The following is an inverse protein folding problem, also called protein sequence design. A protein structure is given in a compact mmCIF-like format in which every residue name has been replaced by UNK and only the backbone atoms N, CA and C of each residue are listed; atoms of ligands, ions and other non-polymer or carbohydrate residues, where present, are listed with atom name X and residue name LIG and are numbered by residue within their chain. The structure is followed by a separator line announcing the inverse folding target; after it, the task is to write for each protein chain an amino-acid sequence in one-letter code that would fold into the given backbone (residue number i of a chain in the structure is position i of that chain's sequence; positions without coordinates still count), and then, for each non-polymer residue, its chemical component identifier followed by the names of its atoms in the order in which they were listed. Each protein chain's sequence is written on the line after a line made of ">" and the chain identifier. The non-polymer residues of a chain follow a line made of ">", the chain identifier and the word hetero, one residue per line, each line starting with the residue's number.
data_IF_426133755901
#
_entry.id   IF_426133755901
#
_cell.length_a   1.000
_cell.length_b   1.000
_cell.length_c   1.000
_cell.angle_alpha   90.00
_cell.angle_beta   90.00
_cell.angle_gamma   90.00
#
_symmetry.space_group_name_H-M   'P 1'
#
loop_
_entity.id
_entity.type
_entity.pdbx_description
1 polymer ?
#
# COMPACT_ATOMS: atom_id res chain seq x y z
N UNK A 1 2.42 23.23 22.90
CA UNK A 1 1.91 22.14 22.23
C UNK A 1 2.11 20.95 23.35
N UNK A 2 0.66 20.09 23.11
CA UNK A 2 0.58 19.10 23.63
C UNK A 2 1.52 18.28 23.62
N UNK A 3 2.28 17.40 24.67
CA UNK A 3 3.24 16.12 24.76
C UNK A 3 2.03 14.95 24.23
N UNK A 4 2.42 13.59 23.66
CA UNK A 4 1.62 12.53 23.93
C UNK A 4 2.45 11.25 23.24
N UNK A 5 2.18 9.72 23.73
CA UNK A 5 2.72 9.17 23.03
C UNK A 5 1.58 8.46 21.81
N UNK A 6 2.51 7.94 20.93
CA UNK A 6 1.00 7.68 19.64
C UNK A 6 2.52 5.94 18.97
N UNK A 7 1.66 4.95 18.84
CA UNK A 7 2.03 4.00 18.31
C UNK A 7 1.07 3.36 16.67
N UNK A 8 1.76 3.28 15.98
CA UNK A 8 1.31 3.08 14.43
C UNK A 8 1.68 2.05 14.06
N UNK A 9 0.80 1.50 13.95
CA UNK A 9 0.34 -0.40 13.45
C UNK A 9 0.58 -0.42 11.65
N UNK A 10 0.99 -0.82 11.38
CA UNK A 10 2.13 -0.89 10.09
C UNK A 10 1.92 -2.17 9.53
N UNK A 11 1.10 -3.02 8.37
CA UNK A 11 1.51 -4.08 8.11
C UNK A 11 2.39 -4.02 6.80
N UNK A 12 3.28 -5.50 6.51
CA UNK A 12 3.99 -5.53 5.77
C UNK A 12 3.12 -6.05 4.07
N UNK A 13 2.16 -6.62 4.77
CA UNK A 13 1.22 -7.07 3.47
C UNK A 13 2.19 -7.94 2.60
N UNK A 14 2.54 -8.27 2.34
CA UNK A 14 3.88 -9.38 1.33
C UNK A 14 4.54 -10.37 1.45
N UNK A 15 4.08 -11.09 1.66
CA UNK A 15 4.43 -12.57 1.79
C UNK A 15 6.13 -13.06 1.16
N UNK A 16 6.55 -12.17 -0.29
CA UNK A 16 7.66 -12.14 -0.53
C UNK A 16 8.62 -11.64 0.25
N UNK A 17 8.17 -10.22 0.80
CA UNK A 17 8.92 -9.44 1.63
C UNK A 17 9.63 -10.22 3.42
N UNK A 18 8.59 -10.78 3.52
CA UNK A 18 8.46 -11.87 4.84
C UNK A 18 9.15 -13.14 4.08
N UNK A 19 9.27 -13.58 3.24
CA UNK A 19 10.35 -14.17 3.00
C UNK A 19 11.79 -14.25 2.71
N UNK A 20 12.28 -12.93 1.82
CA UNK A 20 13.10 -12.69 1.61
C UNK A 20 13.97 -12.01 2.88
N UNK A 21 13.71 -11.30 3.35
CA UNK A 21 13.56 -11.03 4.39
C UNK A 21 14.87 -12.12 5.41
N UNK A 22 13.61 -13.31 5.91
CA UNK A 22 14.47 -14.59 6.57
C UNK A 22 15.03 -15.32 5.86
N UNK A 23 14.98 -15.16 4.28
CA UNK A 23 15.99 -15.79 3.43
C UNK A 23 17.44 -15.48 3.83
N UNK A 24 16.76 -14.01 3.56
CA UNK A 24 18.83 -13.42 3.12
C UNK A 24 19.22 -13.37 4.60
N UNK A 25 18.35 -13.59 6.16
CA UNK A 25 18.83 -13.39 7.15
C UNK A 25 17.87 -14.64 8.03
N UNK A 26 18.79 -15.87 7.75
CA UNK A 26 18.06 -17.00 8.50
C UNK A 26 17.98 -16.87 10.24
N UNK A 27 19.42 -16.07 10.67
CA UNK A 27 19.68 -16.03 12.30
C UNK A 27 18.69 -15.03 13.25
N UNK A 28 18.14 -14.23 11.99
CA UNK A 28 17.28 -13.19 12.56
C UNK A 28 15.90 -13.71 13.43
N UNK A 29 15.40 -14.90 13.11
CA UNK A 29 14.39 -14.90 13.60
C UNK A 29 14.38 -15.68 15.37
N UNK A 30 15.82 -15.81 15.45
CA UNK A 30 16.50 -16.54 17.17
C UNK A 30 16.88 -15.11 17.43
N UNK A 31 17.31 -13.67 16.92
CA UNK A 31 17.20 -12.67 17.67
C UNK A 31 16.04 -11.75 18.21
N UNK A 32 16.08 -10.72 19.28
CA UNK A 32 15.14 -10.35 19.91
C UNK A 32 14.48 -9.33 19.34
N UNK A 33 13.18 -9.35 20.29
CA UNK A 33 12.32 -8.51 18.85
C UNK A 33 12.72 -7.20 18.19
N UNK A 34 13.55 -6.06 19.35
CA UNK A 34 14.37 -5.29 18.76
C UNK A 34 14.90 -5.26 17.48
N UNK A 35 15.91 -6.37 17.74
CA UNK A 35 16.98 -6.17 16.95
C UNK A 35 16.09 -6.73 15.20
N UNK A 36 15.04 -7.52 15.61
CA UNK A 36 14.15 -8.09 14.16
C UNK A 36 13.34 -6.95 13.33
N UNK A 37 12.98 -6.08 14.41
CA UNK A 37 12.46 -4.83 13.85
C UNK A 37 13.01 -3.68 13.42
N UNK A 38 14.28 -3.56 13.85
CA UNK A 38 15.44 -2.34 13.20
C UNK A 38 15.99 -3.31 12.08
N UNK A 39 16.07 -4.60 12.08
CA UNK A 39 16.31 -5.21 10.56
C UNK A 39 15.50 -5.01 9.90
N UNK A 40 14.15 -4.90 9.92
CA UNK A 40 12.99 -5.02 8.83
C UNK A 40 12.98 -3.30 8.97
N UNK A 41 13.35 -2.74 9.42
CA UNK A 41 13.17 -1.30 8.78
C UNK A 41 14.91 -0.60 8.48
N UNK A 42 15.93 -0.94 8.39
CA UNK A 42 16.91 -0.99 7.61
C UNK A 42 16.84 -1.96 6.06
N UNK A 43 16.07 -3.07 6.00
CA UNK A 43 15.43 -3.57 4.79
C UNK A 43 14.58 -2.24 3.64
N UNK A 44 13.94 -1.68 4.46
CA UNK A 44 13.29 -0.44 4.01
C UNK A 44 11.74 -0.88 2.84
N UNK A 45 11.64 -1.89 3.30
CA UNK A 45 10.22 -2.24 2.35
C UNK A 45 9.32 -1.77 2.19
N UNK A 46 8.28 -1.04 2.45
CA UNK A 46 6.78 -0.65 2.37
C UNK A 46 7.18 0.68 3.42
N UNK A 47 6.88 0.25 4.85
CA UNK A 47 6.56 1.25 5.90
C UNK A 47 8.21 1.09 6.80
N UNK A 48 8.79 1.68 6.96
CA UNK A 48 9.95 2.06 7.71
C UNK A 48 9.74 2.74 9.23
N UNK A 49 10.75 3.40 10.18
CA UNK A 49 10.68 3.72 11.50
C UNK A 49 10.86 5.47 11.19
N UNK A 50 10.11 5.75 9.71
CA UNK A 50 10.44 6.95 9.41
C UNK A 50 9.30 8.38 9.90
N UNK A 51 8.05 7.85 10.35
CA UNK A 51 6.81 8.22 11.26
C UNK A 51 7.20 8.50 12.79
N UNK A 52 7.98 7.60 13.24
CA UNK A 52 8.12 7.44 14.75
C UNK A 52 9.30 8.25 14.85
N UNK A 53 10.50 8.01 14.31
CA UNK A 53 11.90 9.36 14.25
C UNK A 53 11.16 10.34 13.62
N UNK A 54 10.43 10.76 13.25
CA UNK A 54 9.45 12.61 12.67
C UNK A 54 8.89 12.86 13.82
N UNK A 55 8.06 11.85 14.17
CA UNK A 55 7.49 12.20 15.57
C UNK A 55 8.07 12.36 16.70
N UNK A 56 8.97 11.70 17.22
CA UNK A 56 10.21 11.94 17.95
C UNK A 56 11.07 13.00 17.78
N UNK A 57 11.48 13.66 16.55
CA UNK A 57 11.76 14.63 16.43
C UNK A 57 10.97 15.79 16.47
N UNK A 58 9.71 15.58 16.67
CA UNK A 58 8.65 17.01 17.02
C UNK A 58 8.16 16.93 18.82
N UNK A 59 9.28 15.86 19.40
CA UNK A 59 8.74 16.15 20.91
C UNK A 59 7.76 15.51 21.40
N UNK A 60 7.42 14.09 20.23
CA UNK A 60 6.53 13.35 20.94
C UNK A 60 7.11 11.64 21.11
N UNK A 61 6.32 11.07 22.22
CA UNK A 61 6.21 9.71 22.18
C UNK A 61 6.11 8.87 20.89
N UNK A 62 6.93 8.14 20.47
CA UNK A 62 6.33 7.44 19.14
C UNK A 62 6.71 5.83 18.58
N UNK A 63 6.35 5.21 18.43
CA UNK A 63 6.27 3.86 17.76
C UNK A 63 5.71 3.38 16.89
N UNK A 64 6.65 2.31 15.75
CA UNK A 64 6.09 2.34 14.63
C UNK A 64 6.49 0.19 14.84
N UNK A 65 4.86 -0.27 14.50
CA UNK A 65 5.00 -1.74 14.90
C UNK A 65 4.67 -2.12 13.60
N UNK A 66 5.54 -3.51 13.66
CA UNK A 66 4.73 -4.35 11.81
C UNK A 66 4.19 -5.46 12.44
N UNK A 67 2.79 -5.43 12.61
CA UNK A 67 1.72 -6.31 13.60
C UNK A 67 1.35 -7.73 12.56
N UNK A 68 2.02 -7.11 11.23
CA UNK A 68 1.81 -9.00 10.60
C UNK A 68 2.44 -9.41 10.46
N UNK A 69 3.65 -9.62 10.86
CA UNK A 69 5.00 -10.22 11.35
C UNK A 69 5.18 -11.34 11.59
N UNK A 70 4.41 -12.90 11.52
CA UNK A 70 4.80 -13.59 12.66
C UNK A 70 5.31 -14.06 13.50
N UNK A 71 6.76 -14.34 13.11
CA UNK A 71 7.58 -14.61 13.81
C UNK A 71 8.34 -13.03 14.63
N UNK A 72 8.44 -11.96 14.42
CA UNK A 72 8.94 -11.38 14.57
C UNK A 72 7.73 -10.84 15.99
N UNK A 73 6.25 -10.93 16.02
CA UNK A 73 5.10 -10.64 17.02
C UNK A 73 5.42 -12.03 18.12
N UNK A 74 5.29 -12.96 17.42
CA UNK A 74 5.82 -13.88 18.75
C UNK A 74 6.98 -13.98 19.39
N UNK A 75 8.07 -13.64 19.23
CA UNK A 75 8.95 -13.22 19.83
C UNK A 75 8.89 -12.08 20.48
N UNK A 76 8.11 -10.73 20.16
CA UNK A 76 7.55 -9.65 21.18
C UNK A 76 7.12 -10.60 22.52
N UNK A 77 5.61 -10.99 22.16
CA UNK A 77 4.71 -12.06 22.71
C UNK A 77 5.70 -12.95 24.09
N UNK A 78 6.44 -13.84 23.41
CA UNK A 78 7.69 -14.73 24.27
C UNK A 78 8.86 -14.15 25.38
N UNK A 79 8.89 -12.64 24.81
CA UNK A 79 10.10 -11.74 25.76
C UNK A 79 9.24 -11.14 26.85
N UNK A 80 8.06 -10.44 26.43
CA UNK A 80 7.05 -10.10 27.12
C UNK A 80 6.30 -11.23 28.10
N UNK A 81 6.00 -12.17 28.09
CA UNK A 81 5.33 -13.30 28.95
C UNK A 81 4.13 -13.28 28.50
N UNK A 82 3.54 -12.97 27.37
CA UNK A 82 2.04 -12.07 26.94
C UNK A 82 2.01 -13.66 26.44
N UNK A 83 0.87 -14.49 26.84
CA UNK A 83 -0.04 -15.31 26.12
C UNK A 83 -0.71 -14.47 25.52
N UNK A 84 -1.13 -15.73 24.03
CA UNK A 84 -2.25 -15.40 23.16
C UNK A 84 -3.17 -16.63 22.61
N UNK A 85 -3.79 -16.61 22.11
CA UNK A 85 -4.41 -18.37 21.24
C UNK A 85 -4.00 -18.06 20.36
N UNK A 86 -3.47 -19.03 19.48
CA UNK A 86 -2.29 -19.99 18.03
C UNK A 86 -3.38 -19.31 16.89
N UNK A 87 -4.61 -19.36 16.91
CA UNK A 87 -5.74 -18.81 15.85
C UNK A 87 -5.72 -17.12 15.85
N UNK A 88 -5.55 -16.67 16.80
CA UNK A 88 -5.80 -15.03 17.48
C UNK A 88 -4.84 -14.21 17.51
N UNK A 89 -3.87 -15.41 17.61
CA UNK A 89 -2.61 -14.30 18.09
C UNK A 89 -2.12 -13.37 17.51
N UNK A 90 -2.58 -12.30 16.29
CA UNK A 90 -2.15 -10.83 15.86
C UNK A 90 -3.16 -10.24 16.30
N UNK A 91 -3.97 -10.54 17.01
CA UNK A 91 -5.15 -9.41 17.69
C UNK A 91 -4.67 -9.32 18.79
N UNK A 92 -4.86 -10.45 19.32
CA UNK A 92 -4.32 -10.71 21.45
C UNK A 92 -2.91 -9.67 21.95
N UNK A 93 -1.89 -9.88 20.38
CA UNK A 93 -0.40 -9.17 20.49
C UNK A 93 -0.60 -8.03 20.48
N UNK A 94 -1.51 -7.82 19.09
CA UNK A 94 -1.65 -5.97 19.08
C UNK A 94 -2.15 -5.06 20.58
N UNK A 95 -3.59 -5.91 20.74
CA UNK A 95 -4.10 -5.70 22.43
C UNK A 95 -3.19 -5.58 23.53
N UNK A 96 -2.23 -6.43 23.48
CA UNK A 96 -1.02 -6.67 24.78
C UNK A 96 -0.14 -5.78 24.11
N UNK A 97 0.62 -4.98 23.01
CA UNK A 97 1.61 -4.42 22.43
C UNK A 97 0.37 -2.73 22.67
N UNK A 98 -0.61 -2.62 22.91
CA UNK A 98 -1.40 -1.47 23.11
C UNK A 98 -1.41 -1.11 24.80
N UNK A 99 -1.95 -2.16 25.46
CA UNK A 99 -2.00 -2.27 27.42
C UNK A 99 -0.62 -1.80 28.01
N UNK A 100 0.48 -2.37 26.67
CA UNK A 100 2.19 -2.72 27.30
C UNK A 100 2.85 -1.24 27.22
N UNK A 101 2.31 -0.45 25.81
CA UNK A 101 2.92 1.12 25.55
C UNK A 101 2.19 1.75 26.19
N UNK A 102 0.53 1.52 26.72
CA UNK A 102 -0.60 2.52 26.87
C UNK A 102 -0.21 4.18 26.46
N UNK A 103 -0.42 3.69 25.02
CA UNK A 103 -0.04 5.19 23.62
C UNK A 103 -2.00 6.02 24.40
N UNK A 104 -1.49 7.39 24.35
CA UNK A 104 -2.57 8.30 24.11
C UNK A 104 -3.42 8.07 22.60
N UNK A 105 -2.54 8.13 21.71
CA UNK A 105 -2.93 7.69 20.48
C UNK A 105 -2.29 6.44 19.45
N UNK A 106 -3.37 6.06 18.94
CA UNK A 106 -3.35 4.48 18.36
C UNK A 106 -3.73 4.95 16.61
N UNK A 107 -2.83 4.74 16.02
CA UNK A 107 -2.73 4.86 14.17
C UNK A 107 -2.66 3.36 13.30
N UNK A 108 -3.68 3.34 13.48
CA UNK A 108 -3.45 2.14 11.65
C UNK A 108 -3.77 2.94 10.56
N UNK A 109 -2.04 2.29 10.03
CA UNK A 109 -1.62 2.40 8.28
C UNK A 109 -2.74 1.97 7.49
N UNK A 110 -3.62 0.61 8.00
CA UNK A 110 -4.48 0.43 7.17
C UNK A 110 -5.75 0.14 8.28
N UNK A 111 -6.48 -1.17 8.42
CA UNK A 111 -7.43 -1.62 8.79
C UNK A 111 -7.83 -3.26 9.41
N UNK A 112 -6.52 -3.68 8.86
CA UNK A 112 -6.06 -5.35 8.92
C UNK A 112 -5.70 -5.60 10.21
N UNK A 113 -5.15 -4.68 11.26
CA UNK A 113 -4.67 -5.33 12.52
C UNK A 113 -5.91 -5.46 13.39
N UNK A 114 -7.04 -5.22 13.52
CA UNK A 114 -8.07 -5.85 14.32
C UNK A 114 -9.47 -5.69 13.21
N UNK A 115 -9.95 -6.71 14.07
CA UNK A 115 -11.25 -6.48 13.32
C UNK A 115 -12.10 -5.43 14.01
N UNK A 116 -12.98 -5.16 13.32
CA UNK A 116 -14.62 -3.85 13.48
C UNK A 116 -14.70 -3.96 14.68
N UNK A 117 -15.40 -5.07 15.09
CA UNK A 117 -15.44 -5.04 16.78
C UNK A 117 -15.21 -5.10 17.52
N UNK A 118 -13.62 -5.48 17.88
CA UNK A 118 -12.69 -5.36 18.23
C UNK A 118 -12.21 -3.72 18.77
N UNK A 119 -12.03 -3.07 16.87
CA UNK A 119 -11.30 -1.59 17.20
C UNK A 119 -12.95 -0.78 17.98
N UNK A 120 -13.56 -1.02 18.00
CA UNK A 120 -14.84 -0.55 17.96
C UNK A 120 -14.88 -0.44 19.81
N UNK A 121 -14.18 -1.23 20.46
CA UNK A 121 -14.10 -1.49 22.03
C UNK A 121 -12.67 -0.77 22.49
N UNK A 122 -11.86 -0.53 22.07
CA UNK A 122 -10.61 -0.05 22.08
C UNK A 122 -10.68 1.02 23.16
N UNK A 123 -11.67 2.07 23.10
CA UNK A 123 -11.15 3.14 24.35
C UNK A 123 -12.03 2.95 25.46
N UNK A 124 -12.85 1.89 25.58
CA UNK A 124 -13.77 1.19 26.28
C UNK A 124 -12.70 0.29 27.32
N UNK A 125 -12.05 -0.33 26.06
CA UNK A 125 -10.88 -1.33 26.96
C UNK A 125 -10.26 -0.85 27.54
N UNK A 126 -9.56 0.51 27.16
CA UNK A 126 -8.10 1.22 27.26
C UNK A 126 -8.47 2.79 27.68
N UNK A 127 -8.51 2.84 28.66
CA UNK A 127 -9.51 4.38 28.85
C UNK A 127 -8.24 5.26 28.82
N UNK A 128 -7.32 5.08 29.06
CA UNK A 128 -5.80 5.91 28.29
C UNK A 128 -5.64 6.48 26.98
N UNK A 129 -6.81 5.46 25.89
CA UNK A 129 -7.07 6.20 24.65
C UNK A 129 -7.58 7.25 24.56
N UNK A 130 -7.14 8.29 23.32
CA UNK A 130 -7.83 9.66 23.31
C UNK A 130 -8.50 9.88 21.84
N UNK A 131 -7.08 9.56 21.11
CA UNK A 131 -7.53 9.19 19.76
C UNK A 131 -7.19 7.78 18.97
N UNK A 132 -8.21 7.37 18.03
CA UNK A 132 -7.68 6.44 17.04
C UNK A 132 -8.09 6.95 15.64
N UNK A 133 -6.47 6.81 15.13
CA UNK A 133 -6.50 7.54 13.71
C UNK A 133 -6.13 6.08 12.86
N UNK A 134 -7.00 6.20 11.46
CA UNK A 134 -6.85 5.43 10.59
C UNK A 134 -6.54 5.98 9.08
N UNK A 135 -5.35 5.69 8.22
CA UNK A 135 -5.17 5.78 7.25
C UNK A 135 -5.74 4.89 6.17
N UNK A 136 -6.91 5.72 4.98
CA UNK A 136 -7.59 4.79 4.10
C UNK A 136 -6.78 4.96 2.49
N UNK A 137 -6.33 4.36 1.57
CA UNK A 137 -5.91 4.43 0.22
C UNK A 137 -7.33 4.39 -0.60
N UNK A 138 -8.11 3.90 -0.58
CA UNK A 138 -9.22 2.90 -0.84
C UNK A 138 -10.90 2.95 -0.29
N UNK A 139 -11.85 3.25 -1.54
CA UNK A 139 -12.71 3.00 -0.76
C UNK A 139 -13.54 1.25 -0.62
N UNK A 140 -13.85 0.69 0.41
CA UNK A 140 -14.32 -0.46 0.36
C UNK A 140 -15.92 -0.02 0.70
N UNK A 141 -17.12 -0.68 -0.02
CA UNK A 141 -18.41 -0.35 0.36
C UNK A 141 -18.53 -1.62 1.65
N UNK A 142 -19.54 -1.21 2.64
CA UNK A 142 -19.57 -2.20 3.47
C UNK A 142 -18.91 -2.31 5.01
N UNK A 143 -17.49 -1.27 4.71
CA UNK A 143 -17.05 -0.95 6.11
C UNK A 143 -17.44 -0.06 7.24
N UNK A 144 -18.08 -0.36 7.75
CA UNK A 144 -18.43 0.61 9.41
C UNK A 144 -16.92 1.39 9.96
N UNK A 145 -16.83 2.72 10.13
CA UNK A 145 -15.78 3.42 9.75
C UNK A 145 -15.95 4.58 11.21
N UNK A 146 -17.24 4.66 11.64
CA UNK A 146 -17.68 5.68 12.92
C UNK A 146 -17.05 4.93 14.32
N UNK A 147 -16.14 4.02 14.39
CA UNK A 147 -15.64 3.87 16.06
C UNK A 147 -14.03 4.72 15.34
N UNK A 148 -13.89 5.75 14.91
CA UNK A 148 -12.43 6.37 14.16
C UNK A 148 -12.57 8.10 14.35
N UNK A 149 -12.09 8.08 15.45
CA UNK A 149 -11.67 9.65 15.71
C UNK A 149 -11.10 10.64 14.22
N UNK A 150 -10.20 10.34 13.32
CA UNK A 150 -9.61 10.82 12.39
C UNK A 150 -9.29 9.92 11.42
N UNK A 151 -9.63 10.31 10.16
CA UNK A 151 -9.73 9.27 9.12
C UNK A 151 -8.57 10.34 7.97
N UNK A 152 -7.27 9.57 7.35
CA UNK A 152 -6.19 10.14 6.67
C UNK A 152 -6.07 9.67 5.23
N UNK A 153 -6.54 10.43 3.88
CA UNK A 153 -6.19 9.44 3.14
C UNK A 153 -5.80 10.33 1.81
N UNK A 154 -4.75 9.60 0.96
CA UNK A 154 -4.11 10.28 -0.28
C UNK A 154 -4.51 10.54 -1.25
N UNK A 155 -5.77 10.10 -0.99
CA UNK A 155 -6.61 10.51 -2.35
C UNK A 155 -7.85 11.88 -2.44
N UNK A 156 -7.44 12.60 -3.02
CA UNK A 156 -8.64 13.88 -2.57
C UNK A 156 -9.84 14.13 -2.35
N UNK A 157 -10.22 13.05 -4.39
CA UNK A 157 -12.22 12.76 -4.22
C UNK A 157 -12.14 11.76 -3.07
N UNK A 158 -11.52 11.80 -1.85
CA UNK A 158 -12.37 10.45 -1.27
C UNK A 158 -12.21 11.30 0.07
N UNK A 159 -11.61 12.09 0.20
CA UNK A 159 -11.39 12.96 1.35
C UNK A 159 -12.93 14.04 1.66
N UNK A 160 -13.74 14.06 0.66
CA UNK A 160 -15.18 15.01 0.48
C UNK A 160 -15.95 13.86 0.78
N UNK A 161 -15.92 12.75 0.35
CA UNK A 161 -16.86 11.50 0.23
C UNK A 161 -16.86 10.82 1.89
N UNK A 162 -16.02 10.82 3.03
CA UNK A 162 -15.62 10.22 3.99
C UNK A 162 -16.14 11.30 4.66
N UNK A 163 -15.86 12.91 4.24
CA UNK A 163 -16.83 13.92 5.32
C UNK A 163 -18.15 14.05 5.12
N UNK A 164 -18.87 13.62 3.88
CA UNK A 164 -19.69 13.39 3.42
C UNK A 164 -20.82 12.62 4.09
N UNK A 165 -19.79 11.56 4.63
CA UNK A 165 -20.49 10.13 5.18
C UNK A 165 -20.35 10.31 6.91
N UNK A 166 -20.00 11.55 7.13
CA UNK A 166 -19.65 12.23 8.98
C UNK A 166 -18.46 11.54 9.31
N UNK A 167 -17.57 11.48 8.42
CA UNK A 167 -15.57 11.31 9.10
C UNK A 167 -15.23 12.53 9.07
N UNK A 168 -14.40 12.19 10.01
CA UNK A 168 -13.39 13.39 10.48
C UNK A 168 -11.96 13.35 9.44
N UNK A 169 -12.51 13.46 8.09
CA UNK A 169 -11.04 13.13 7.09
C UNK A 169 -10.19 14.39 6.60
N UNK A 170 -9.01 13.67 6.59
CA UNK A 170 -7.81 14.69 6.19
C UNK A 170 -7.17 13.98 4.78
N UNK A 171 -7.04 15.13 3.87
CA UNK A 171 -5.63 15.13 3.14
C UNK A 171 -4.18 14.63 3.77
N UNK A 172 -3.66 13.68 3.48
CA UNK A 172 -2.64 13.34 3.83
C UNK A 172 -1.97 12.34 2.56
N UNK A 173 -0.56 12.69 1.85
CA UNK A 173 -0.05 12.24 1.05
C UNK A 173 0.74 11.35 1.77
N UNK A 174 1.30 10.16 0.57
CA UNK A 174 2.46 9.31 0.85
C UNK A 174 3.64 10.09 1.18
N UNK A 175 4.65 9.72 1.66
CA UNK A 175 5.92 10.44 2.08
C UNK A 175 7.12 9.70 1.53
N UNK A 176 8.14 10.35 1.16
CA UNK A 176 9.24 9.70 1.09
C UNK A 176 10.10 9.90 2.57
N UNK A 177 10.97 8.38 2.49
CA UNK A 177 11.50 8.49 3.80
C UNK A 177 13.28 9.01 3.21
N UNK A 178 13.42 9.81 3.63
CA UNK A 178 15.22 10.26 3.14
C UNK A 178 16.23 9.71 3.69
N UNK A 179 16.19 8.72 4.97
CA UNK A 179 17.00 8.15 5.38
C UNK A 179 17.21 6.83 4.78
N UNK A 180 16.46 6.44 3.43
CA UNK A 180 16.56 5.75 2.57
C UNK A 180 18.17 6.00 1.91
N UNK A 181 18.57 7.44 1.60
CA UNK A 181 19.18 7.88 0.51
C UNK A 181 20.11 7.34 1.59
N UNK A 182 20.95 7.75 2.58
CA UNK A 182 21.97 7.11 3.24
C UNK A 182 22.37 5.75 3.36
N UNK A 183 21.20 4.58 3.12
CA UNK A 183 21.45 3.21 3.08
C UNK A 183 21.58 3.04 1.57
N UNK A 184 21.11 3.54 0.50
CA UNK A 184 21.54 3.06 -0.21
C UNK A 184 23.04 3.60 -1.21
N UNK A 185 23.45 5.04 -0.53
CA UNK A 185 24.94 6.09 -0.96
C UNK A 185 25.97 5.77 0.04
N UNK A 186 25.57 5.46 1.18
CA UNK A 186 26.60 5.43 2.01
C UNK A 186 27.42 6.64 2.33
N UNK A 187 26.31 8.00 2.53
CA UNK A 187 27.07 9.23 2.38
C UNK A 187 27.48 9.75 1.86
N UNK A 188 27.98 9.25 0.76
CA UNK A 188 28.55 10.01 -0.64
C UNK A 188 27.65 9.95 -1.65
N UNK A 189 27.16 11.29 -1.93
CA UNK A 189 26.33 11.36 -3.10
C UNK A 189 26.81 11.51 -4.21
N UNK A 190 28.15 10.47 -4.99
CA UNK A 190 28.23 9.96 -5.65
C UNK A 190 27.04 9.49 -6.39
N UNK A 191 26.47 10.14 -8.08
CA UNK A 191 26.09 9.92 -8.42
C UNK A 191 25.55 8.22 -8.51
N UNK A 192 24.75 7.29 -8.89
CA UNK A 192 25.22 5.79 -8.86
C UNK A 192 25.49 5.40 -10.51
N UNK A 193 26.00 4.64 -10.77
CA UNK A 193 26.27 4.32 -12.46
C UNK A 193 25.05 3.72 -12.73
N UNK A 194 24.25 4.37 -14.03
CA UNK A 194 23.02 4.18 -14.78
C UNK A 194 23.13 2.96 -15.15
N UNK A 195 22.29 1.76 -15.11
CA UNK A 195 22.64 0.37 -15.59
C UNK A 195 21.60 0.30 -16.09
N UNK A 196 20.09 0.98 -15.90
CA UNK A 196 19.18 0.69 -17.11
C UNK A 196 18.76 1.93 -17.58
N UNK A 197 17.72 1.61 -18.81
CA UNK A 197 17.28 2.27 -19.72
C UNK A 197 16.20 2.93 -19.39
N UNK A 198 15.57 1.99 -18.90
CA UNK A 198 14.01 1.85 -18.83
C UNK A 198 13.38 0.87 -17.81
N UNK A 199 13.07 1.14 -17.16
CA UNK A 199 12.04 0.34 -16.18
C UNK A 199 11.02 0.50 -15.44
N UNK A 200 10.31 -0.60 -14.84
CA UNK A 200 8.90 -1.20 -14.14
C UNK A 200 9.52 -1.83 -13.21
N UNK A 201 8.98 -1.13 -11.66
CA UNK A 201 9.17 -2.31 -10.14
C UNK A 201 7.81 -2.30 -9.75
N UNK A 202 7.35 -3.26 -9.51
CA UNK A 202 5.60 -3.62 -8.97
C UNK A 202 4.95 -4.20 -9.23
N UNK A 203 3.56 -4.31 -8.95
CA UNK A 203 3.01 -5.65 -9.79
C UNK A 203 2.20 -5.25 -11.31
N UNK A 204 1.97 -5.96 -11.75
CA UNK A 204 2.01 -6.20 -13.15
C UNK A 204 0.07 -6.05 -13.50
N UNK A 205 -0.80 -6.57 -12.46
CA UNK A 205 -1.74 -6.62 -12.49
C UNK A 205 -2.17 -8.25 -12.93
N UNK A 206 -1.23 -8.67 -13.68
CA UNK A 206 -1.70 -9.87 -13.82
C UNK A 206 -2.16 -11.16 -11.92
N UNK A 207 -3.41 -11.60 -12.55
CA UNK A 207 -3.37 -12.55 -12.00
C UNK A 207 -4.59 -11.48 -10.14
N UNK A 208 -4.17 -10.12 -9.99
CA UNK A 208 -4.37 -9.42 -8.94
C UNK A 208 -6.41 -9.53 -9.65
N UNK A 209 -6.98 -10.07 -8.84
CA UNK A 209 -8.46 -9.72 -8.75
C UNK A 209 -9.18 -8.38 -7.85
N UNK A 210 -8.82 -7.48 -7.92
CA UNK A 210 -9.06 -6.63 -7.15
C UNK A 210 -10.90 -6.22 -6.36
N UNK A 211 -11.28 -5.21 -6.34
CA UNK A 211 -12.29 -5.11 -5.96
C UNK A 211 -12.81 -4.99 -7.26
N UNK A 212 -14.38 -5.52 -7.53
CA UNK A 212 -15.13 -5.71 -8.41
C UNK A 212 -13.89 -6.36 -9.76
N UNK A 213 -12.72 -6.95 -9.65
CA UNK A 213 -11.91 -7.56 -10.71
C UNK A 213 -11.05 -6.73 -11.38
N UNK A 214 -11.38 -5.22 -10.60
CA UNK A 214 -10.81 -4.09 -12.04
C UNK A 214 -9.36 -3.42 -11.46
N UNK A 215 -8.79 -4.08 -10.27
CA UNK A 215 -7.66 -3.00 -9.88
C UNK A 215 -6.31 -2.84 -11.09
N UNK A 216 -5.96 -3.16 -11.16
CA UNK A 216 -4.42 -3.35 -11.95
C UNK A 216 -4.58 -3.63 -13.40
N UNK A 217 -6.17 -4.08 -13.95
CA UNK A 217 -6.09 -4.73 -15.18
C UNK A 217 -5.46 -3.66 -16.42
N UNK A 218 -5.98 -2.08 -16.72
CA UNK A 218 -5.09 -1.87 -17.35
C UNK A 218 -3.77 -1.56 -17.15
N UNK A 219 -2.94 -1.43 -16.24
CA UNK A 219 -1.72 -1.87 -16.14
C UNK A 219 -0.92 -2.94 -16.95
N UNK A 220 -1.76 -4.20 -16.75
CA UNK A 220 -0.91 -5.04 -17.70
C UNK A 220 -0.56 -5.19 -18.86
N UNK A 221 -1.92 -4.43 -19.61
CA UNK A 221 -1.98 -4.36 -20.89
C UNK A 221 -0.95 -3.36 -21.83
N UNK A 222 -0.55 -2.04 -20.64
CA UNK A 222 -0.06 -1.08 -20.96
C UNK A 222 1.98 -1.63 -20.67
N UNK A 223 2.09 -2.25 -19.54
CA UNK A 223 3.17 -3.09 -19.47
C UNK A 223 3.72 -3.80 -20.90
N UNK A 224 2.94 -4.94 -21.22
CA UNK A 224 2.31 -5.96 -22.48
C UNK A 224 3.07 -4.71 -23.70
N UNK A 225 1.78 -3.72 -24.04
CA UNK A 225 2.37 -2.86 -25.11
C UNK A 225 4.22 -2.06 -24.94
N UNK A 226 4.27 -1.68 -23.63
CA UNK A 226 5.69 -0.75 -24.04
C UNK A 226 6.57 -1.72 -23.67
N UNK A 227 6.67 -3.06 -23.40
CA UNK A 227 7.54 -3.92 -23.03
C UNK A 227 7.84 -4.68 -24.46
N UNK A 228 7.01 -4.54 -25.30
CA UNK A 228 7.00 -4.56 -26.90
C UNK A 228 7.73 -3.89 -28.00
N UNK A 229 7.88 -2.63 -27.51
CA UNK A 229 7.69 -1.60 -28.34
C UNK A 229 9.23 -0.41 -27.88
N UNK A 230 9.52 -0.98 -26.36
CA UNK A 230 10.79 -0.46 -25.63
C UNK A 230 11.77 -1.10 -25.36
N UNK A 231 13.00 -1.03 -24.36
CA UNK A 231 13.88 -1.47 -24.01
C UNK A 231 13.63 -1.91 -22.90
N UNK A 232 11.96 -1.88 -22.14
CA UNK A 232 11.67 -1.74 -20.86
C UNK A 232 12.27 -3.27 -20.32
N UNK A 233 12.78 -3.03 -18.97
CA UNK A 233 13.05 -3.73 -18.15
C UNK A 233 11.69 -3.78 -16.59
N UNK A 234 10.90 -5.13 -16.54
CA UNK A 234 10.60 -5.03 -15.26
C UNK A 234 10.45 -6.05 -14.18
N UNK A 235 10.98 -5.34 -13.10
CA UNK A 235 10.72 -6.11 -11.66
C UNK A 235 9.21 -6.46 -11.00
N UNK A 236 8.72 -7.62 -11.40
CA UNK A 236 7.22 -7.49 -11.20
C UNK A 236 6.54 -8.82 -10.43
N UNK A 237 5.81 -8.86 -9.73
CA UNK A 237 4.94 -9.25 -8.83
C UNK A 237 4.02 -9.52 -9.65
N UNK A 238 3.80 -11.12 -9.86
CA UNK A 238 2.07 -11.59 -10.64
C UNK A 238 1.76 -13.11 -9.94
N UNK A 239 1.11 -13.27 -9.26
CA UNK A 239 0.46 -14.51 -8.57
C UNK A 239 0.47 -15.39 -9.55
N UNK A 240 0.81 -17.18 -8.99
CA UNK A 240 0.49 -17.85 -10.02
C UNK A 240 -0.49 -18.22 -9.98
N UNK A 241 -1.29 -18.47 -11.35
CA UNK A 241 -2.44 -18.96 -11.71
C UNK A 241 -2.43 -20.05 -11.81
N UNK A 242 -1.45 -21.54 -11.96
CA UNK A 242 -1.41 -22.34 -12.02
C UNK A 242 -1.62 -23.19 -10.65
N UNK A 243 -1.91 -23.14 -9.56
CA UNK A 243 -2.06 -23.97 -8.58
C UNK A 243 -3.86 -24.20 -8.67
N UNK A 244 -4.23 -25.66 -9.12
CA UNK A 244 -4.96 -26.49 -8.85
C UNK A 244 -6.15 -26.15 -7.43
N UNK A 245 -5.46 -25.81 -6.60
CA UNK A 245 -6.73 -25.36 -5.81
C UNK A 245 -7.28 -23.55 -5.95
N UNK A 246 -6.80 -22.53 -6.73
CA UNK A 246 -7.13 -21.45 -7.23
C UNK A 246 -7.82 -21.72 -8.06
N UNK A 247 -8.02 -22.66 -9.13
CA UNK A 247 -9.26 -22.80 -10.05
C UNK A 247 -10.38 -23.45 -9.58
N UNK A 248 -10.20 -24.48 -8.31
CA UNK A 248 -11.14 -25.09 -7.60
C UNK A 248 -11.57 -24.19 -6.49
N UNK A 249 -10.79 -23.14 -5.99
CA UNK A 249 -11.46 -22.06 -5.52
C UNK A 249 -12.30 -21.04 -6.21
N UNK A 250 -11.94 -20.34 -7.33
CA UNK A 250 -12.75 -19.54 -8.25
C UNK A 250 -13.85 -20.57 -8.64
N UNK A 251 -13.87 -21.67 -8.93
CA UNK A 251 -15.24 -22.46 -9.73
C UNK A 251 -16.02 -22.64 -8.26
N UNK A 252 -15.94 -22.94 -7.34
CA UNK A 252 -16.47 -23.05 -5.95
C UNK A 252 -17.16 -21.70 -5.61
N UNK A 253 -16.33 -20.36 -5.55
CA UNK A 253 -16.70 -19.46 -5.33
C UNK A 253 -17.73 -18.54 -6.12
N UNK A 254 -17.44 -18.95 -7.67
CA UNK A 254 -18.35 -18.94 -8.60
C UNK A 254 -19.62 -19.55 -8.49
N UNK A 255 -19.57 -20.83 -8.34
CA UNK A 255 -20.96 -22.27 -7.97
C UNK A 255 -21.72 -20.99 -6.70
N UNK A 256 -21.14 -20.95 -5.79
CA UNK A 256 -21.68 -20.56 -4.66
C UNK A 256 -21.90 -19.19 -4.34
N UNK A 257 -21.72 -18.02 -5.25
CA UNK A 257 -22.18 -16.60 -5.31
C UNK A 257 -23.53 -16.95 -6.25
N UNK A 258 -23.20 -17.40 -6.97
CA UNK A 258 -24.52 -18.25 -8.04
C UNK A 258 -25.90 -18.70 -7.00
N UNK A 259 -25.23 -19.82 -6.28
CA UNK A 259 -26.30 -20.31 -5.75
C UNK A 259 -27.09 -19.07 -4.24
N UNK A 260 -26.19 -18.12 -3.95
CA UNK A 260 -26.34 -17.01 -2.64
C UNK A 260 -27.17 -15.90 -3.48
N UNK A 261 -27.29 -15.80 -4.78
CA UNK A 261 -28.16 -15.13 -6.24
C UNK A 261 -29.65 -15.79 -5.65
N UNK A 262 -29.86 -16.54 -5.36
CA UNK A 262 -31.31 -17.35 -5.06
C UNK A 262 -32.24 -16.86 -3.81
N UNK A 263 -31.26 -16.10 -2.89
CA UNK A 263 -31.85 -15.93 -1.39
C UNK A 263 -32.35 -14.60 -1.24
N UNK A 264 -33.30 -14.41 -0.36
CA UNK A 264 -33.55 -12.80 -0.14
C UNK A 264 -32.65 -12.55 0.18
N UNK A 265 -32.24 -11.19 0.15
CA UNK A 265 -31.09 -10.58 0.46
C UNK A 265 -31.52 -10.09 2.05
N UNK A 266 -32.97 -9.83 2.29
CA UNK A 266 -32.88 -9.71 4.08
C UNK A 266 -33.19 -10.58 4.95
N UNK A 267 -33.05 -11.58 4.20
CA UNK A 267 -33.59 -13.21 4.88
C UNK A 267 -31.32 -13.24 4.90
N UNK A 268 -31.02 -13.49 4.34
CA UNK A 268 -29.18 -13.13 3.79
C UNK A 268 -29.08 -12.18 5.12
N UNK A 269 -29.36 -11.07 5.21
CA UNK A 269 -28.88 -10.08 6.25
C UNK A 269 -28.75 -10.35 7.37
N UNK A 270 -30.37 -11.18 8.17
CA UNK A 270 -31.05 -11.91 9.11
C UNK A 270 -29.72 -12.94 9.26
N UNK A 271 -29.80 -13.51 8.35
CA UNK A 271 -28.47 -14.99 8.28
C UNK A 271 -26.94 -14.51 8.99
N UNK A 272 -26.43 -13.41 8.74
CA UNK A 272 -25.54 -12.85 8.89
C UNK A 272 -25.51 -12.13 10.66
N UNK A 273 -26.67 -11.98 10.57
CA UNK A 273 -27.05 -11.16 12.73
C UNK A 273 -27.11 -12.47 13.19
N UNK A 274 -27.34 -13.47 12.79
CA UNK A 274 -27.64 -14.59 13.71
C UNK A 274 -26.35 -15.34 14.18
N UNK A 275 -25.61 -15.23 13.32
CA UNK A 275 -24.31 -16.16 13.44
C UNK A 275 -23.04 -15.20 13.69
N UNK A 276 -23.48 -14.29 14.45
CA UNK A 276 -22.10 -13.77 15.27
C UNK A 276 -21.74 -14.10 16.04
N UNK A 277 -21.18 -15.38 16.06
CA UNK A 277 -20.50 -16.22 17.31
C UNK A 277 -19.61 -17.85 16.77
N UNK A 278 -19.08 -17.54 15.39
CA UNK A 278 -18.48 -18.79 15.20
C UNK A 278 -17.22 -17.95 14.44
N UNK A 279 -16.15 -18.05 15.24
CA UNK A 279 -14.56 -17.81 15.05
C UNK A 279 -14.48 -18.67 13.84
N UNK A 280 -13.47 -18.47 12.63
CA UNK A 280 -12.59 -19.13 12.04
C UNK A 280 -12.54 -18.63 10.30
N UNK A 281 -11.59 -18.30 10.04
CA UNK A 281 -11.20 -17.76 8.23
C UNK A 281 -12.27 -18.31 7.51
N UNK A 282 -13.03 -19.32 7.62
CA UNK A 282 -13.67 -19.59 6.55
C UNK A 282 -15.08 -18.47 6.85
N UNK A 283 -15.44 -18.20 8.23
CA UNK A 283 -17.03 -17.49 8.59
C UNK A 283 -16.41 -15.76 7.35
N UNK A 284 -15.51 -15.55 7.80
CA UNK A 284 -15.10 -13.96 7.56
C UNK A 284 -14.94 -14.37 5.61
N UNK A 285 -14.49 -15.07 4.77
CA UNK A 285 -14.37 -15.50 3.53
C UNK A 285 -15.81 -15.81 2.86
N UNK A 286 -16.74 -16.71 4.05
CA UNK A 286 -18.19 -16.53 3.60
C UNK A 286 -18.71 -14.97 3.41
N UNK A 287 -18.67 -14.49 4.20
CA UNK A 287 -18.85 -12.98 5.14
C UNK A 287 -18.43 -11.90 3.97
N UNK A 288 -17.16 -11.87 3.54
CA UNK A 288 -16.91 -11.20 2.33
C UNK A 288 -17.11 -11.55 1.10
N UNK A 289 -18.33 -12.80 0.78
CA UNK A 289 -18.29 -13.59 -0.53
C UNK A 289 -20.23 -12.70 -0.15
N UNK A 290 -20.91 -12.67 0.99
CA UNK A 290 -22.36 -12.47 0.97
C UNK A 290 -22.11 -11.27 1.17
N UNK A 291 -21.61 -9.88 1.99
CA UNK A 291 -21.60 -8.65 0.98
C UNK A 291 -21.18 -8.24 -0.40
N UNK A 292 -20.22 -9.37 -0.76
CA UNK A 292 -19.89 -8.87 -2.46
C UNK A 292 -21.53 -8.97 -2.82
N UNK A 293 -22.00 -10.57 -2.77
CA UNK A 293 -23.52 -10.54 -3.16
C UNK A 293 -24.98 -9.52 -3.35
N UNK A 294 -24.48 -9.31 -2.02
CA UNK A 294 -25.68 -8.09 -1.18
C UNK A 294 -25.16 -6.85 -1.95
N UNK A 295 -23.91 -6.93 -2.51
CA UNK A 295 -23.60 -5.25 -2.56
C UNK A 295 -23.71 -5.08 -4.41
N UNK A 296 -23.33 -6.26 -5.12
CA UNK A 296 -23.49 -6.12 -6.52
C UNK A 296 -25.41 -6.34 -6.93
N UNK A 297 -26.08 -6.49 -6.09
CA UNK A 297 -27.28 -5.98 -5.81
C UNK A 297 -28.07 -4.81 -5.97
N UNK A 298 -27.24 -3.99 -4.85
CA UNK A 298 -27.64 -2.83 -3.46
C UNK A 298 -27.49 -1.72 -5.04
N UNK A 299 -26.38 -1.85 -5.57
CA UNK A 299 -25.21 -0.74 -6.77
C UNK A 299 -26.07 -0.52 -7.54
N UNK A 300 -26.93 0.91 -7.94
CA UNK A 300 -27.42 1.63 -9.25
C UNK A 300 -26.26 0.83 -10.09
N UNK A 301 -26.82 0.93 -12.11
CA UNK A 301 -26.40 0.31 -13.04
C UNK A 301 -25.78 2.11 -13.18
N UNK A 302 -24.90 2.11 -12.75
CA UNK A 302 -23.47 3.14 -13.24
C UNK A 302 -23.19 2.18 -14.69
N UNK A 303 -23.76 2.30 -15.44
CA UNK A 303 -22.69 2.08 -17.01
C UNK A 303 -20.82 2.79 -16.58
N UNK A 304 -20.27 2.52 -15.61
CA UNK A 304 -18.79 2.60 -16.67
C UNK A 304 -19.05 2.66 -17.86
N UNK A 305 -18.12 3.78 -18.25
CA UNK A 305 -17.76 3.79 -19.90
C UNK A 305 -16.71 2.41 -19.90
N UNK A 306 -16.28 1.81 -19.74
CA UNK A 306 -15.34 0.88 -19.05
C UNK A 306 -16.01 -0.70 -19.18
N UNK A 307 -17.45 -0.91 -18.92
CA UNK A 307 -18.06 -2.56 -18.78
C UNK A 307 -18.11 -2.65 -19.98
N UNK A 308 -18.14 -2.02 -21.57
CA UNK A 308 -18.09 -2.89 -22.66
C UNK A 308 -16.89 -3.06 -23.42
N UNK A 309 -15.76 -2.70 -22.68
CA UNK A 309 -14.53 -2.71 -23.27
C UNK A 309 -13.55 -3.94 -22.96
N UNK A 310 -13.98 -3.78 -21.46
CA UNK A 310 -12.69 -5.16 -21.02
C UNK A 310 -13.81 -6.18 -20.61
N UNK A 311 -14.61 -6.83 -21.11
CA UNK A 311 -15.24 -8.33 -20.46
C UNK A 311 -14.89 -9.67 -21.76
N UNK A 312 -14.14 -9.14 -22.88
CA UNK A 312 -13.36 -10.11 -23.46
C UNK A 312 -11.49 -10.15 -23.33
N UNK A 313 -10.74 -9.20 -22.58
CA UNK A 313 -9.71 -9.03 -22.69
C UNK A 313 -8.70 -9.52 -21.08
N UNK A 314 -9.48 -10.32 -20.73
CA UNK A 314 -8.19 -11.20 -19.52
C UNK A 314 -6.89 -11.79 -19.55
N UNK A 315 -5.91 -10.94 -18.99
CA UNK A 315 -4.42 -11.67 -19.70
C UNK A 315 -4.44 -13.34 -19.39
N UNK A 316 -4.50 -13.99 -20.40
CA UNK A 316 -3.76 -15.26 -20.47
C UNK A 316 -3.08 -16.08 -19.70
N UNK A 317 -1.76 -14.79 -20.06
CA UNK A 317 -0.40 -15.68 -19.53
C UNK A 317 0.44 -14.39 -18.76
N UNK A 318 0.73 -14.45 -17.67
CA UNK A 318 1.91 -14.24 -17.17
C UNK A 318 2.94 -12.85 -18.27
N UNK A 319 2.84 -11.87 -17.92
CA UNK A 319 4.01 -11.53 -18.66
C UNK A 319 5.69 -11.89 -18.40
N UNK A 320 5.86 -12.59 -16.99
CA UNK A 320 7.15 -12.80 -16.83
C UNK A 320 7.38 -14.46 -17.95
N UNK A 321 6.37 -15.10 -18.36
CA UNK A 321 6.12 -16.74 -18.86
C UNK A 321 6.14 -15.80 -20.41
N UNK A 322 5.90 -14.70 -20.71
CA UNK A 322 6.13 -13.80 -22.33
C UNK A 322 7.28 -13.34 -22.50
N UNK A 323 7.82 -12.72 -21.80
CA UNK A 323 9.22 -12.05 -22.19
C UNK A 323 10.51 -12.59 -20.51
N UNK A 324 10.47 -13.81 -20.60
CA UNK A 324 11.61 -14.14 -19.77
C UNK A 324 12.95 -13.58 -19.26
N UNK A 325 13.20 -12.52 -20.40
CA UNK A 325 14.78 -12.15 -20.22
C UNK A 325 14.92 -10.62 -20.08
N UNK A 326 13.35 -9.99 -19.75
CA UNK A 326 12.82 -8.88 -19.45
C UNK A 326 12.34 -9.12 -18.27
N UNK A 327 11.66 -9.33 -17.85
CA UNK A 327 10.81 -9.91 -16.44
C UNK A 327 11.36 -10.75 -15.30
N UNK A 328 12.26 -9.20 -14.34
CA UNK A 328 12.53 -10.20 -13.26
C UNK A 328 11.85 -10.57 -12.15
N UNK A 329 12.52 -11.27 -11.03
CA UNK A 329 11.39 -11.57 -9.55
C UNK A 329 11.54 -9.90 -9.11
N UNK A 330 10.30 -9.66 -7.96
CA UNK A 330 9.93 -8.59 -7.76
C UNK A 330 10.80 -8.62 -6.53
N UNK A 331 11.48 -7.16 -6.55
CA UNK A 331 12.27 -6.45 -5.76
C UNK A 331 11.26 -5.66 -4.78
N UNK A 332 11.79 -5.25 -3.75
CA UNK A 332 11.08 -4.49 -2.57
C UNK A 332 12.54 -3.54 -1.71
N UNK A 333 12.04 -2.74 -0.68
CA UNK A 333 13.01 -1.93 0.06
C UNK A 333 14.22 -1.36 -1.08
N UNK A 334 15.58 -1.60 0.00
CA UNK A 334 16.86 -1.51 -0.44
C UNK A 334 17.00 -1.38 -2.09
N UNK A 335 16.61 -3.06 -2.20
CA UNK A 335 16.69 -3.51 -3.71
C UNK A 335 16.17 -3.07 -4.61
N UNK A 336 14.80 -2.57 -4.18
CA UNK A 336 14.07 -1.64 -4.85
C UNK A 336 14.57 -0.10 -5.39
N UNK A 337 14.77 0.81 -4.48
CA UNK A 337 15.56 1.48 -4.52
C UNK A 337 16.98 1.95 -5.21
N UNK A 338 17.70 1.13 -5.08
CA UNK A 338 18.89 0.83 -6.38
C UNK A 338 18.45 0.52 -7.30
N UNK A 339 17.58 -0.60 -7.72
CA UNK A 339 16.75 -0.54 -9.24
C UNK A 339 16.49 1.30 -9.91
N UNK A 340 15.60 2.14 -8.78
CA UNK A 340 15.32 2.95 -9.44
C UNK A 340 16.38 4.15 -9.40
N UNK A 341 16.98 4.08 -8.42
CA UNK A 341 18.27 5.28 -8.65
C UNK A 341 19.20 4.89 -9.51
N UNK A 342 19.27 3.41 -9.89
CA UNK A 342 20.45 3.12 -11.45
C UNK A 342 19.56 2.96 -12.79
N UNK A 343 18.47 3.79 -12.76
CA UNK A 343 17.61 3.79 -13.89
C UNK A 343 17.57 5.07 -14.58
N UNK A 344 17.98 5.50 -15.98
CA UNK A 344 17.58 6.84 -16.91
C UNK A 344 16.05 7.31 -16.30
N UNK A 345 15.59 6.07 -16.87
CA UNK A 345 14.06 6.22 -16.23
C UNK A 345 13.07 5.42 -15.73
N UNK A 346 12.11 6.10 -14.93
CA UNK A 346 11.36 4.48 -14.23
C UNK A 346 10.21 4.99 -14.81
N UNK A 347 9.26 4.16 -15.07
CA UNK A 347 7.90 4.18 -15.23
C UNK A 347 7.21 4.54 -14.19
N UNK A 348 6.03 4.76 -13.99
CA UNK A 348 4.49 4.29 -13.56
C UNK A 348 3.39 4.47 -13.64
N UNK A 349 2.54 3.47 -12.93
CA UNK A 349 1.17 3.34 -13.47
C UNK A 349 0.30 3.16 -12.62
N UNK A 350 -0.39 4.51 -11.98
CA UNK A 350 -1.33 4.30 -10.89
C UNK A 350 -2.76 2.94 -11.28
N UNK A 351 -3.24 2.71 -10.08
CA UNK A 351 -4.55 1.91 -10.24
C UNK A 351 -5.29 1.95 -11.16
N UNK A 352 -6.08 1.19 -11.51
CA UNK A 352 -7.33 1.97 -11.90
C UNK A 352 -8.62 2.19 -10.87
N UNK A 353 -8.37 2.18 -9.62
CA UNK A 353 -8.94 2.69 -8.57
C UNK A 353 -8.85 4.16 -8.32
N UNK A 354 -7.28 4.61 -8.83
CA UNK A 354 -7.53 5.87 -8.94
C UNK A 354 -7.74 7.09 -9.24
N UNK A 355 -8.85 6.79 -9.95
CA UNK A 355 -9.24 7.20 -10.86
C UNK A 355 -8.64 8.45 -11.43
N UNK A 356 -8.85 9.69 -11.56
CA UNK A 356 -8.50 10.79 -12.21
C UNK A 356 -7.15 11.37 -11.28
N UNK A 357 -6.66 10.77 -9.97
CA UNK A 357 -5.94 10.92 -9.31
C UNK A 357 -4.48 10.57 -9.05
N UNK A 358 -3.45 10.97 -8.76
CA UNK A 358 -2.34 10.47 -8.45
C UNK A 358 -1.61 10.47 -6.79
N UNK A 359 -0.57 10.38 -7.26
CA UNK A 359 0.27 10.24 -5.65
C UNK A 359 0.65 9.05 -5.20
N UNK A 360 0.81 7.66 -5.82
CA UNK A 360 1.22 6.27 -5.06
C UNK A 360 2.58 6.65 -5.09
N UNK A 361 2.93 5.66 -3.80
CA UNK A 361 4.28 5.88 -3.00
C UNK A 361 5.42 6.21 -4.24
N UNK A 362 5.15 5.16 -5.45
CA UNK A 362 6.27 5.04 -6.57
C UNK A 362 6.71 7.03 -6.70
N UNK A 363 5.40 7.36 -7.17
CA UNK A 363 5.93 8.63 -7.86
C UNK A 363 7.28 9.00 -6.49
N UNK A 364 6.72 9.23 -5.26
CA UNK A 364 7.94 9.72 -4.61
C UNK A 364 9.25 9.25 -3.87
N UNK A 365 9.06 7.44 -4.17
CA UNK A 365 9.97 6.85 -4.48
C UNK A 365 11.24 6.96 -5.55
N UNK A 366 10.77 7.02 -6.74
CA UNK A 366 11.59 6.90 -7.46
C UNK A 366 12.17 8.71 -8.14
N UNK A 367 11.48 9.48 -7.63
CA UNK A 367 12.04 11.21 -7.70
C UNK A 367 12.83 11.41 -6.10
N UNK A 368 12.34 10.82 -5.13
CA UNK A 368 13.44 10.69 -4.35
C UNK A 368 14.62 10.12 -3.84
N UNK A 369 14.94 9.17 -4.70
CA UNK A 369 16.24 8.32 -5.17
C UNK A 369 16.83 9.39 -6.31
N UNK A 370 16.36 10.24 -6.64
CA UNK A 370 16.89 10.87 -8.05
C UNK A 370 16.31 10.41 -9.36
N UNK A 371 15.80 9.49 -9.67
CA UNK A 371 15.04 9.07 -11.27
C UNK A 371 14.17 9.85 -11.57
N UNK A 372 14.45 10.15 -13.19
CA UNK A 372 13.49 10.46 -13.88
C UNK A 372 12.29 9.67 -14.36
N UNK A 373 11.31 9.96 -13.52
CA UNK A 373 9.97 9.51 -13.59
C UNK A 373 8.91 9.84 -15.11
N UNK A 374 8.92 8.56 -15.68
CA UNK A 374 7.66 8.82 -16.27
C UNK A 374 6.37 8.66 -15.96
N UNK A 375 5.10 8.74 -15.77
CA UNK A 375 4.00 8.73 -15.17
C UNK A 375 2.52 8.98 -15.68
N UNK A 376 1.96 8.64 -15.15
CA UNK A 376 0.39 8.61 -15.65
C UNK A 376 -0.20 10.08 -15.08
N UNK A 377 -0.90 11.39 -15.64
CA UNK A 377 -1.90 12.10 -15.21
C UNK A 377 -2.64 12.45 -14.19
N UNK A 378 -3.00 12.89 -13.55
CA UNK A 378 -4.01 13.22 -12.90
C UNK A 378 -4.30 14.76 -12.71
N UNK A 379 -5.79 15.26 -11.61
CA UNK A 379 -6.11 16.26 -11.83
C UNK A 379 -5.39 16.82 -10.75
N UNK A 380 -5.08 15.90 -9.90
CA UNK A 380 -4.13 16.36 -8.46
C UNK A 380 -2.80 16.69 -8.93
N UNK A 381 -2.43 16.36 -10.32
CA UNK A 381 -0.94 16.21 -10.37
C UNK A 381 0.17 17.58 -9.92
N UNK A 382 -0.87 19.28 -10.50
CA UNK A 382 -0.03 19.93 -9.96
C UNK A 382 0.17 20.41 -8.40
N UNK A 383 -1.07 19.93 -7.53
CA UNK A 383 -0.74 19.88 -5.89
C UNK A 383 0.98 19.01 -5.74
N UNK A 384 1.32 18.02 -6.27
CA UNK A 384 2.64 17.07 -6.21
C UNK A 384 3.89 17.42 -6.98
N UNK A 385 3.19 17.63 -8.22
CA UNK A 385 4.73 18.40 -9.00
C UNK A 385 4.21 18.90 -10.71
N UNK A 386 4.93 19.85 -10.67
CA UNK A 386 5.31 20.59 -11.83
C UNK A 386 5.44 19.90 -13.09
N UNK A 387 4.50 19.56 -13.87
CA UNK A 387 4.18 18.63 -15.21
C UNK A 387 5.72 18.97 -16.30
N UNK A 388 6.01 17.81 -16.72
CA UNK A 388 6.81 17.48 -17.34
C UNK A 388 8.39 18.93 -17.33
N UNK A 389 8.53 19.21 -15.96
CA UNK A 389 9.95 19.61 -15.55
C UNK A 389 9.94 18.91 -13.65
N UNK A 390 9.28 18.00 -13.03
CA UNK A 390 9.57 17.54 -12.03
C UNK A 390 9.17 16.23 -12.01
N UNK A 391 8.19 16.00 -13.14
CA UNK A 391 8.39 14.86 -13.13
C UNK A 391 7.29 14.67 -14.98
N UNK A 392 7.71 13.39 -15.96
CA UNK A 392 7.30 13.91 -17.26
C UNK A 392 6.01 12.74 -16.98
N UNK A 393 4.81 13.56 -17.59
CA UNK A 393 3.71 12.66 -17.33
C UNK A 393 2.98 12.28 -19.34
N UNK A 394 2.42 11.29 -19.30
CA UNK A 394 1.69 10.53 -20.54
C UNK A 394 0.05 10.85 -20.17
N UNK A 395 -0.46 10.65 -21.53
CA UNK A 395 -2.38 10.22 -21.80
C UNK A 395 -2.50 9.41 -22.42
N UNK A 396 -1.38 8.49 -23.10
CA UNK A 396 -1.67 7.66 -24.03
C UNK A 396 -0.08 6.70 -24.00
N UNK A 397 -0.45 5.44 -24.82
CA UNK A 397 0.96 4.31 -24.80
C UNK A 397 1.59 5.09 -25.80
N UNK A 398 1.33 5.52 -26.62
CA UNK A 398 2.29 6.53 -27.95
C UNK A 398 2.87 7.27 -27.35
N UNK A 399 2.46 8.10 -26.69
CA UNK A 399 2.62 9.57 -26.07
C UNK A 399 3.98 9.02 -24.86
N UNK A 400 3.95 7.74 -24.20
CA UNK A 400 4.67 7.03 -23.30
C UNK A 400 5.92 6.62 -23.88
N UNK A 401 5.87 6.36 -25.09
CA UNK A 401 7.10 5.68 -25.96
C UNK A 401 7.59 6.84 -27.01
N UNK A 402 7.28 7.99 -27.26
CA UNK A 402 7.51 9.01 -27.76
C UNK A 402 8.76 9.68 -26.50
N UNK A 403 8.01 9.94 -25.25
CA UNK A 403 8.40 10.79 -24.31
C UNK A 403 9.83 9.67 -23.88
N UNK A 404 9.45 8.28 -23.10
CA UNK A 404 10.69 7.58 -23.24
C UNK A 404 12.10 7.55 -23.86
N UNK A 405 11.50 7.04 -25.46
CA UNK A 405 12.65 7.23 -26.37
C UNK A 405 13.52 8.69 -26.29
N UNK A 406 12.84 9.78 -26.22
CA UNK A 406 13.23 10.93 -26.72
C UNK A 406 14.27 11.29 -24.69
N UNK A 407 13.48 11.05 -23.91
CA UNK A 407 14.70 11.16 -22.33
C UNK A 407 15.82 9.63 -22.43
N UNK A 408 15.54 8.95 -23.01
CA UNK A 408 16.45 8.15 -23.01
C UNK A 408 17.96 8.55 -24.17
N UNK A 409 17.47 9.30 -25.47
CA UNK A 409 18.77 9.79 -25.91
C UNK A 409 18.72 11.40 -25.32
N UNK A 410 18.49 12.17 -24.85
CA UNK A 410 18.87 13.47 -24.55
C UNK A 410 18.78 13.78 -23.04
N UNK A 411 20.47 12.94 -22.03
CA UNK A 411 20.92 12.99 -21.10
C UNK A 411 20.87 14.66 -20.20
N UNK A 412 20.97 15.32 -21.02
CA UNK A 412 20.60 16.74 -20.06
C UNK A 412 19.40 16.92 -20.27
N UNK A 413 18.50 16.85 -20.51
CA UNK A 413 17.08 16.96 -20.37
C UNK A 413 16.65 16.24 -19.12
N UNK A 414 16.80 14.85 -19.61
CA UNK A 414 16.09 14.04 -18.38
C UNK A 414 16.77 14.19 -16.96
N UNK A 415 18.02 14.43 -16.57
CA UNK A 415 18.88 14.55 -15.57
C UNK A 415 18.27 16.43 -14.59
N UNK A 416 18.03 17.44 -15.94
CA UNK A 416 17.50 18.51 -15.50
C UNK A 416 15.89 17.97 -14.69
N UNK A 417 15.21 17.05 -15.13
CA UNK A 417 14.10 16.77 -14.56
C UNK A 417 13.89 15.58 -13.36
N UNK A 418 15.25 15.19 -13.51
CA UNK A 418 15.23 14.29 -12.26
C UNK A 418 15.71 14.52 -10.84
N UNK A 419 17.05 16.33 -11.36
CA UNK A 419 16.98 16.51 -10.42
C UNK A 419 16.07 17.90 -9.85
N UNK A 420 15.25 18.51 -10.34
CA UNK A 420 13.94 18.74 -10.16
C UNK A 420 13.21 18.15 -9.44
N UNK A 421 12.42 17.02 -9.62
CA UNK A 421 11.78 15.96 -9.08
C UNK A 421 12.54 15.46 -7.51
N UNK A 422 13.81 15.25 -7.78
CA UNK A 422 14.21 15.00 -6.21
C UNK A 422 14.29 16.13 -4.84
N UNK A 423 14.54 16.93 -5.84
CA UNK A 423 14.40 18.39 -4.95
C UNK A 423 12.98 19.40 -4.56
N UNK A 424 12.29 18.84 -5.68
CA UNK A 424 10.54 18.71 -5.09
C UNK A 424 9.92 17.70 -3.91
N UNK A 425 10.96 16.30 -4.23
CA UNK A 425 10.61 15.28 -3.10
C UNK A 425 10.98 15.89 -1.55
N UNK A 426 12.13 16.40 -1.57
CA UNK A 426 12.83 16.52 -0.72
C UNK A 426 12.65 17.33 0.34
N UNK A 427 11.76 18.68 -0.57
CA UNK A 427 11.28 19.59 -0.04
C UNK A 427 10.05 19.43 0.71
N UNK A 428 8.89 19.23 -0.13
CA UNK A 428 7.86 18.95 0.27
C UNK A 428 6.88 17.75 0.33
N UNK A 429 7.69 16.15 -0.38
CA UNK A 429 6.95 15.16 0.44
C UNK A 429 7.85 14.28 1.12
N UNK A 430 8.71 14.58 2.13
CA UNK A 430 9.02 13.65 2.82
C UNK A 430 8.45 12.71 3.71
N UNK A 431 8.51 12.25 4.82
CA UNK A 431 8.02 11.10 5.93
C UNK A 431 7.78 12.67 6.89
N UNK A 432 8.83 12.68 7.34
CA UNK A 432 8.89 14.44 8.10
C UNK A 432 7.67 15.53 7.82
N UNK A 433 7.34 15.57 6.66
CA UNK A 433 6.55 16.56 6.24
C UNK A 433 5.07 16.20 6.65
N UNK A 434 4.82 15.11 6.51
CA UNK A 434 3.76 13.89 6.57
C UNK A 434 3.53 13.53 8.01
N UNK A 435 4.52 13.67 8.98
CA UNK A 435 4.65 13.39 9.84
C UNK A 435 4.13 15.22 10.83
N UNK A 436 5.15 16.30 10.56
CA UNK A 436 4.15 17.85 10.50
C UNK A 436 2.41 17.80 10.45
N UNK A 437 2.57 17.67 9.30
CA UNK A 437 0.83 18.19 8.87
C UNK A 437 -0.13 16.72 9.90
N UNK A 438 0.45 15.72 10.02
CA UNK A 438 -0.12 14.70 10.99
C UNK A 438 -0.28 15.09 12.71
N UNK A 439 1.03 15.94 12.96
CA UNK A 439 1.39 16.55 14.37
C UNK A 439 -0.02 17.63 14.58
N UNK A 440 -0.18 18.69 13.37
CA UNK A 440 -1.05 19.70 13.42
C UNK A 440 -2.49 19.39 13.73
N UNK A 441 -2.76 18.17 12.77
CA UNK A 441 -4.04 17.65 13.04
C UNK A 441 -4.57 17.01 14.19
N UNK A 442 -3.70 16.42 14.91
CA UNK A 442 -3.62 15.43 15.87
C UNK A 442 -3.47 17.13 17.51
N UNK A 443 -2.74 17.78 17.30
CA UNK A 443 -2.89 18.67 18.00
C UNK A 443 -4.21 19.37 18.28
N UNK A 444 -4.84 19.78 17.55
CA UNK A 444 -6.55 20.24 17.16
C UNK A 444 -7.65 19.61 17.83
N UNK A 445 -7.01 18.04 17.84
CA UNK A 445 -8.03 17.27 19.07
C UNK A 445 -7.97 16.57 19.93
N UNK A 446 -6.34 16.63 20.42
CA UNK A 446 -6.12 16.28 21.95
C UNK A 446 -6.52 17.81 22.54
#
# INVERSE_FOLDING_TARGET
>A
MKHFKIIRFAGLHYDSATLTLYKNNPELQFQSYENQLQTVFQHAFLYTDGFSRAMRSLGHEAYDIIYDLEILQKTWAKEKGVFYDSDRWLYDIVLKQIEYLKPDIVYFQDIWSLPEAVRKELKNRFAFIKLVVVYKGFLNIGENLADIDILLTCIPSLVEKFRNAGLKSFLVYHGFDDAVLEKIFGGQIKKPQLIYDFTFVGSSGYGLLGYKGLSHQARYWTLYDLIQKTNLQLWIHEPERDSLPIRIKMSARKKLKKSLEYFDPEKLEKLLGFKLFSEGCIAEKMHCLLLESIQDRKAPPEKSCLDGFLQGRLPKKALRKKFPERCHPPVLGIDMYRILSQSKVTLNKHTDIAGDNVGNMRMFEATGVGCCLLTDTGKNLPNLFEKDREVVTYTSIEECIEKVCFLIEHDIVRREIAIAGQKRTLRDHTVMNRAIQINEILQKRL
#
